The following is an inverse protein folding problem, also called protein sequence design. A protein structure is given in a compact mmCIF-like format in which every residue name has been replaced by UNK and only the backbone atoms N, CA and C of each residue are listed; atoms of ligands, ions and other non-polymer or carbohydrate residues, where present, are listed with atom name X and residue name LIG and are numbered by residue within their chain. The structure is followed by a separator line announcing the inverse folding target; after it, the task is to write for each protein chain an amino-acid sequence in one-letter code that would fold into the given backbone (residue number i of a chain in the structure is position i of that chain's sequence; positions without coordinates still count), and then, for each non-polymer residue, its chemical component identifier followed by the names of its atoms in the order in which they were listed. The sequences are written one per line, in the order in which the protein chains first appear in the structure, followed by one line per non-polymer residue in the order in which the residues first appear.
data_IF_324289950941
#
_entry.id   IF_324289950941
#
_cell.length_a   1.000
_cell.length_b   1.000
_cell.length_c   1.000
_cell.angle_alpha   90.00
_cell.angle_beta   90.00
_cell.angle_gamma   90.00
#
_symmetry.space_group_name_H-M   'P 1'
#
loop_
_entity.id
_entity.type
_entity.pdbx_description
1 polymer ?
#
# COMPACT_ATOMS: atom_id res chain seq x y z
N UNK A 1 -0.49 42.46 59.46
CA UNK A 1 0.75 42.75 59.59
C UNK A 1 1.74 41.79 59.57
N UNK A 2 2.42 41.30 58.64
CA UNK A 2 2.80 42.09 57.48
C UNK A 2 3.82 40.77 56.76
N UNK A 3 3.47 40.53 55.38
CA UNK A 3 4.13 39.50 54.21
C UNK A 3 5.68 38.95 54.45
N UNK A 4 6.22 37.98 54.17
CA UNK A 4 6.83 37.75 53.04
C UNK A 4 8.03 35.95 53.40
N UNK A 5 6.79 35.57 52.11
CA UNK A 5 7.92 34.99 50.70
C UNK A 5 8.72 34.17 50.78
N UNK A 6 8.37 33.16 50.45
CA UNK A 6 9.31 31.90 49.39
C UNK A 6 8.65 31.72 48.04
N UNK A 7 9.15 31.98 47.04
CA UNK A 7 8.94 31.88 45.62
C UNK A 7 8.61 30.27 45.34
N UNK A 8 7.94 30.07 44.92
CA UNK A 8 8.44 28.50 43.74
C UNK A 8 7.24 28.64 42.99
N UNK A 9 8.03 29.36 42.04
CA UNK A 9 7.58 29.25 40.41
C UNK A 9 7.90 27.84 39.31
N UNK A 10 6.66 26.82 39.83
CA UNK A 10 6.52 25.46 38.81
C UNK A 10 6.33 26.13 37.45
N UNK A 11 7.55 26.22 36.83
CA UNK A 11 7.48 25.83 35.27
C UNK A 11 6.86 25.09 34.67
N UNK A 12 5.03 25.54 34.14
CA UNK A 12 5.04 24.52 33.41
C UNK A 12 5.60 24.63 32.40
N UNK A 13 6.40 23.64 31.78
CA UNK A 13 6.78 24.08 30.53
C UNK A 13 5.75 22.68 29.81
N UNK A 14 4.67 23.37 29.52
CA UNK A 14 3.98 22.92 27.93
C UNK A 14 4.52 22.06 26.64
N UNK A 15 4.62 21.31 27.25
CA UNK A 15 4.98 20.30 26.18
C UNK A 15 3.67 20.33 25.09
N UNK A 16 4.55 21.68 24.11
CA UNK A 16 3.79 21.68 23.17
C UNK A 16 4.57 20.88 21.82
N UNK A 17 4.92 19.71 21.85
CA UNK A 17 4.61 19.02 20.89
C UNK A 17 4.20 19.17 19.67
N UNK A 18 4.17 20.50 18.75
CA UNK A 18 3.63 20.50 17.41
C UNK A 18 3.98 19.16 17.24
N UNK A 19 3.53 18.36 17.13
CA UNK A 19 3.17 17.16 15.64
C UNK A 19 3.76 17.58 14.32
N UNK A 20 4.34 17.92 14.08
CA UNK A 20 4.28 18.70 12.99
C UNK A 20 3.97 17.35 11.98
N UNK A 21 3.16 16.83 11.74
CA UNK A 21 2.67 15.67 10.54
C UNK A 21 3.11 16.08 9.65
N UNK A 22 4.13 15.31 8.98
CA UNK A 22 4.73 15.92 8.20
C UNK A 22 4.04 14.43 7.04
N UNK A 23 2.92 15.07 6.19
CA UNK A 23 2.51 14.18 5.28
C UNK A 23 3.35 13.64 5.11
N UNK A 24 3.98 12.29 5.52
CA UNK A 24 4.62 11.48 4.64
C UNK A 24 4.15 11.48 3.24
N UNK A 25 5.05 11.66 1.94
CA UNK A 25 4.79 11.44 0.88
C UNK A 25 4.85 10.42 0.53
N UNK A 26 3.86 9.78 -0.65
CA UNK A 26 3.84 8.46 -1.28
C UNK A 26 5.51 8.88 -2.17
N UNK A 27 5.67 6.99 -1.71
CA UNK A 27 7.28 7.25 -2.62
C UNK A 27 8.13 5.88 -2.84
N UNK A 28 9.25 5.87 -3.02
CA UNK A 28 9.88 4.85 -3.69
C UNK A 28 9.98 3.62 -2.58
N UNK A 29 9.49 2.19 -2.60
CA UNK A 29 10.14 1.32 -1.58
C UNK A 29 10.55 0.20 -1.73
N UNK A 30 11.59 -0.19 -1.18
CA UNK A 30 12.64 -1.80 -2.04
C UNK A 30 11.98 -2.51 -2.23
N UNK A 31 11.93 -3.23 -2.74
CA UNK A 31 11.29 -5.01 -2.86
C UNK A 31 12.82 -5.75 -2.79
N UNK A 32 11.91 -6.80 -2.12
CA UNK A 32 13.10 -7.97 -1.60
C UNK A 32 11.43 -9.00 -2.14
N UNK A 33 12.81 -9.47 -2.95
CA UNK A 33 12.65 -11.02 -3.43
C UNK A 33 12.89 -12.14 -3.42
N UNK A 34 12.76 -12.96 -4.26
CA UNK A 34 13.74 -14.27 -4.30
C UNK A 34 13.40 -14.89 -6.47
N UNK A 35 14.44 -15.50 -6.86
CA UNK A 35 15.83 -14.63 -6.49
C UNK A 35 16.47 -13.49 -6.08
N UNK A 36 17.03 -13.30 -5.72
CA UNK A 36 17.91 -11.72 -5.55
C UNK A 36 19.61 -12.12 -5.48
N UNK A 37 20.26 -11.52 -6.52
CA UNK A 37 19.24 -10.38 -7.53
C UNK A 37 18.84 -11.57 -8.72
N UNK A 38 18.22 -11.17 -9.26
CA UNK A 38 17.03 -11.45 -10.61
C UNK A 38 18.15 -12.28 -11.47
N UNK A 39 18.67 -13.54 -11.65
CA UNK A 39 19.13 -13.91 -12.70
C UNK A 39 18.86 -14.48 -14.12
N UNK A 40 17.43 -14.84 -13.79
CA UNK A 40 16.58 -14.81 -15.30
C UNK A 40 15.36 -14.41 -15.17
N UNK A 41 15.50 -13.22 -16.11
CA UNK A 41 14.09 -11.82 -16.17
C UNK A 41 12.73 -12.95 -16.61
N UNK A 42 12.59 -13.64 -17.05
CA UNK A 42 11.80 -14.81 -17.53
C UNK A 42 11.41 -15.74 -16.75
N UNK A 43 11.72 -16.09 -15.40
CA UNK A 43 11.70 -17.04 -14.30
C UNK A 43 10.11 -16.39 -13.13
N UNK A 44 10.31 -17.44 -12.48
CA UNK A 44 9.01 -16.62 -11.23
C UNK A 44 10.01 -15.59 -10.20
N UNK A 45 9.55 -14.55 -10.11
CA UNK A 45 10.25 -13.62 -9.15
C UNK A 45 8.83 -13.22 -7.87
N UNK A 46 9.23 -13.85 -7.22
CA UNK A 46 8.33 -14.34 -5.94
C UNK A 46 8.82 -12.93 -5.45
N UNK A 47 8.01 -12.38 -4.60
CA UNK A 47 7.66 -11.06 -3.63
C UNK A 47 7.92 -11.72 -2.43
N UNK A 48 8.71 -11.47 -1.79
CA UNK A 48 8.90 -11.66 0.06
C UNK A 48 8.63 -10.76 0.58
N UNK A 49 9.08 -9.48 0.81
CA UNK A 49 8.70 -8.19 1.15
C UNK A 49 9.18 -7.13 0.38
N UNK A 50 8.61 -5.59 1.30
CA UNK A 50 8.50 -4.28 1.15
C UNK A 50 9.35 -3.50 2.04
N UNK A 51 10.21 -2.88 1.81
CA UNK A 51 10.51 -1.94 2.92
C UNK A 51 10.07 -0.45 2.40
N UNK A 52 9.14 0.15 3.38
CA UNK A 52 8.57 1.09 3.04
C UNK A 52 9.41 2.62 2.93
N UNK A 53 8.55 3.66 2.64
CA UNK A 53 9.78 4.73 2.81
C UNK A 53 10.13 5.33 4.32
N UNK A 54 9.18 4.86 5.45
CA UNK A 54 9.38 4.65 6.62
C UNK A 54 10.16 4.08 6.73
N UNK A 55 11.27 3.19 6.35
CA UNK A 55 12.27 1.80 6.59
C UNK A 55 10.91 0.62 7.18
N UNK A 56 9.89 0.63 7.41
CA UNK A 56 9.36 -0.49 7.87
C UNK A 56 9.36 -1.43 7.10
N UNK A 57 9.60 -3.13 7.27
CA UNK A 57 9.39 -4.28 6.32
C UNK A 57 8.04 -4.86 6.38
N UNK A 58 7.10 -4.78 5.25
CA UNK A 58 5.78 -5.23 5.23
C UNK A 58 6.22 -6.98 4.19
N UNK A 59 5.20 -7.86 4.84
CA UNK A 59 5.29 -9.10 3.96
C UNK A 59 3.83 -9.67 4.40
N UNK A 60 2.80 -8.84 4.69
CA UNK A 60 1.93 -9.13 4.62
C UNK A 60 0.84 -8.62 3.75
N UNK A 61 0.61 -9.12 2.66
CA UNK A 61 -0.32 -8.34 1.15
C UNK A 61 -1.73 -9.19 1.31
N UNK A 62 -2.45 -8.11 1.00
CA UNK A 62 -4.15 -8.40 0.62
C UNK A 62 -3.85 -8.46 -0.95
N UNK A 63 -3.91 -9.25 -1.76
CA UNK A 63 -4.00 -9.88 -2.79
C UNK A 63 -5.07 -9.25 -3.39
N UNK A 64 -5.62 -9.32 -5.10
CA UNK A 64 -6.56 -9.01 -5.98
C UNK A 64 -7.03 -10.31 -5.68
N UNK A 65 -8.16 -10.50 -5.49
CA UNK A 65 -9.17 -11.29 -5.21
C UNK A 65 -10.68 -11.74 -6.43
N UNK A 66 -10.86 -10.23 -6.82
CA UNK A 66 -11.62 -10.07 -8.06
C UNK A 66 -11.70 -9.08 -8.81
N UNK A 67 -12.39 -9.12 -9.61
CA UNK A 67 -12.09 -7.75 -11.10
C UNK A 67 -13.22 -7.56 -11.54
N UNK A 68 -13.53 -6.26 -11.95
CA UNK A 68 -15.09 -6.26 -12.95
C UNK A 68 -14.24 -5.41 -14.01
N UNK A 69 -14.81 -5.52 -15.27
CA UNK A 69 -13.82 -5.19 -15.90
C UNK A 69 -15.17 -4.57 -16.55
N UNK A 70 -14.47 -2.46 -16.47
CA UNK A 70 -15.70 -1.78 -16.68
C UNK A 70 -16.06 -1.34 -18.36
N UNK A 71 -14.10 -1.49 -18.67
CA UNK A 71 -14.20 -0.87 -20.20
C UNK A 71 -13.02 -1.55 -20.94
N UNK A 72 -13.08 -2.06 -21.61
CA UNK A 72 -11.88 -2.94 -22.41
C UNK A 72 -11.81 -2.46 -24.05
N UNK A 73 -11.17 -1.59 -24.44
CA UNK A 73 -11.74 -0.54 -25.69
C UNK A 73 -10.32 -0.17 -26.45
N UNK A 74 -10.74 0.26 -28.10
CA UNK A 74 -9.38 0.26 -28.58
C UNK A 74 -9.48 -0.42 -29.67
N UNK A 75 -8.88 -1.52 -29.12
CA UNK A 75 -8.13 -2.87 -30.03
C UNK A 75 -8.07 -3.41 -29.28
N UNK A 76 -7.99 -4.74 -29.78
CA UNK A 76 -7.92 -6.58 -28.72
C UNK A 76 -6.11 -6.32 -28.32
N UNK A 77 -6.13 -6.62 -26.77
CA UNK A 77 -5.24 -6.75 -26.21
C UNK A 77 -4.95 -5.60 -25.57
N UNK A 78 -6.04 -4.53 -25.02
CA UNK A 78 -6.01 -3.07 -24.37
C UNK A 78 -5.39 -3.77 -22.95
N UNK A 79 -6.40 -4.86 -22.56
CA UNK A 79 -6.03 -5.54 -21.08
C UNK A 79 -5.84 -6.53 -21.74
N UNK A 80 -4.39 -7.36 -21.74
CA UNK A 80 -3.96 -8.56 -21.54
C UNK A 80 -3.62 -8.96 -20.56
N UNK A 81 -3.20 -9.93 -20.37
CA UNK A 81 -2.35 -11.08 -19.11
C UNK A 81 -1.28 -11.65 -19.89
N UNK A 82 0.01 -11.13 -19.09
CA UNK A 82 1.41 -11.95 -19.73
C UNK A 82 2.19 -12.57 -18.41
N UNK A 83 3.34 -12.93 -18.56
CA UNK A 83 3.70 -13.74 -17.53
C UNK A 83 5.35 -14.17 -18.22
N UNK A 84 6.51 -14.18 -17.36
CA UNK A 84 7.85 -14.62 -17.97
C UNK A 84 7.66 -16.13 -18.27
N UNK A 85 8.31 -15.65 -19.15
CA UNK A 85 8.35 -17.31 -20.30
C UNK A 85 8.42 -18.33 -19.93
N UNK A 86 8.92 -18.72 -18.57
CA UNK A 86 9.17 -19.67 -18.25
C UNK A 86 8.61 -19.30 -16.43
N UNK A 87 8.15 -19.03 -16.26
CA UNK A 87 7.45 -19.01 -15.08
C UNK A 87 6.21 -19.57 -14.74
N UNK A 88 5.98 -19.73 -13.58
CA UNK A 88 4.84 -21.08 -13.86
C UNK A 88 3.93 -20.66 -13.03
N UNK A 89 3.48 -19.56 -12.27
CA UNK A 89 2.24 -18.73 -11.55
C UNK A 89 1.63 -18.40 -13.33
N UNK A 90 0.30 -17.81 -12.97
CA UNK A 90 -0.43 -18.59 -11.72
C UNK A 90 -1.26 -19.87 -12.37
N UNK A 91 -0.75 -20.44 -13.24
CA UNK A 91 -1.07 -21.74 -14.31
C UNK A 91 -2.17 -21.35 -15.38
N UNK A 92 -2.42 -20.28 -15.88
CA UNK A 92 -2.35 -20.05 -17.06
C UNK A 92 -1.84 -19.19 -17.41
N UNK A 93 -2.22 -19.76 -19.25
CA UNK A 93 -1.77 -18.97 -20.43
C UNK A 93 -1.81 -17.32 -20.66
N UNK A 94 -0.99 -16.84 -21.13
CA UNK A 94 -1.11 -15.39 -21.92
C UNK A 94 -2.23 -15.35 -22.32
N UNK A 95 -2.98 -14.19 -22.32
CA UNK A 95 -4.53 -14.26 -23.33
C UNK A 95 -4.67 -12.44 -23.50
N UNK A 96 -4.53 -12.34 -24.85
CA UNK A 96 -4.87 -10.64 -25.16
C UNK A 96 -6.26 -10.79 -24.74
N UNK A 97 -6.88 -11.28 -24.43
CA UNK A 97 -8.68 -11.12 -24.17
C UNK A 97 -9.40 -11.68 -23.08
N UNK A 98 -8.47 -11.48 -21.67
CA UNK A 98 -8.57 -12.38 -20.90
C UNK A 98 -9.71 -11.94 -19.81
N UNK A 99 -10.75 -13.08 -19.05
CA UNK A 99 -11.62 -13.17 -18.22
C UNK A 99 -11.20 -12.29 -17.32
N UNK A 100 -12.05 -11.51 -16.33
CA UNK A 100 -12.09 -11.00 -15.05
C UNK A 100 -11.30 -11.61 -14.33
N UNK A 101 -11.87 -13.23 -14.49
CA UNK A 101 -11.04 -14.41 -13.52
C UNK A 101 -9.44 -14.52 -13.61
N UNK A 102 -9.41 -14.24 -14.85
CA UNK A 102 -8.14 -14.42 -15.47
C UNK A 102 -6.91 -13.25 -15.25
N UNK A 103 -7.54 -12.25 -15.06
CA UNK A 103 -6.79 -10.74 -14.99
C UNK A 103 -6.40 -11.08 -13.17
N UNK A 104 -8.23 -11.34 -12.18
CA UNK A 104 -8.39 -12.17 -10.93
C UNK A 104 -6.77 -12.65 -10.64
N UNK A 105 -6.49 -14.09 -11.10
CA UNK A 105 -5.67 -14.67 -11.26
C UNK A 105 -4.09 -14.05 -11.24
N UNK A 106 -3.60 -13.43 -12.85
CA UNK A 106 -2.39 -12.18 -12.43
C UNK A 106 -1.87 -11.37 -11.48
N UNK A 107 -3.23 -11.27 -11.00
CA UNK A 107 -3.04 -9.85 -9.54
C UNK A 107 -2.79 -10.36 -8.81
N UNK A 108 -3.55 -11.91 -8.40
CA UNK A 108 -3.93 -12.27 -7.20
C UNK A 108 -2.87 -13.56 -6.67
N UNK A 109 -1.68 -12.72 -7.13
CA UNK A 109 -0.49 -13.75 -6.44
C UNK A 109 0.57 -12.73 -6.16
N UNK A 110 1.65 -13.29 -5.60
CA UNK A 110 2.97 -12.66 -5.53
C UNK A 110 4.01 -12.55 -6.27
N UNK A 111 3.85 -13.35 -7.37
CA UNK A 111 4.95 -13.14 -8.30
C UNK A 111 4.60 -12.45 -9.13
N UNK A 112 6.05 -11.30 -9.33
CA UNK A 112 6.01 -9.76 -10.03
C UNK A 112 6.10 -10.19 -10.91
N UNK A 113 6.49 -11.34 -12.14
CA UNK A 113 6.66 -11.51 -13.28
C UNK A 113 5.27 -11.86 -13.58
N UNK A 114 4.14 -11.86 -13.33
CA UNK A 114 2.97 -12.45 -13.53
C UNK A 114 2.05 -10.98 -13.93
N UNK A 115 2.04 -9.95 -14.68
CA UNK A 115 1.70 -9.14 -15.20
C UNK A 115 -0.22 -8.54 -15.71
N UNK A 116 -0.97 -7.60 -15.58
CA UNK A 116 -1.77 -7.53 -16.67
C UNK A 116 -0.86 -6.22 -17.87
N UNK A 117 -0.65 -7.07 -18.93
CA UNK A 117 0.10 -6.04 -20.56
C UNK A 117 -0.68 -5.58 -20.75
N UNK A 118 -0.82 -4.03 -21.46
CA UNK A 118 -1.70 -3.26 -21.45
C UNK A 118 -1.37 -2.77 -23.53
N UNK A 119 -2.07 -2.42 -24.64
CA UNK A 119 -1.36 -1.55 -25.58
C UNK A 119 -1.20 0.01 -25.41
N UNK A 120 -0.25 -0.05 -25.96
CA UNK A 120 0.40 1.87 -26.11
C UNK A 120 -0.89 2.76 -26.31
N UNK A 121 -1.92 2.12 -27.18
CA UNK A 121 -2.72 2.80 -27.45
C UNK A 121 -4.13 2.13 -26.94
N UNK A 122 -3.99 1.18 -25.86
CA UNK A 122 -5.36 1.16 -25.26
C UNK A 122 -6.17 2.04 -24.30
N UNK A 123 -7.38 1.46 -24.28
CA UNK A 123 -8.00 2.51 -23.37
C UNK A 123 -8.92 1.26 -21.89
N UNK A 124 -8.43 1.07 -21.12
CA UNK A 124 -8.78 0.31 -20.09
C UNK A 124 -9.90 1.36 -19.07
N UNK A 125 -10.74 0.39 -18.30
CA UNK A 125 -11.09 0.44 -17.02
C UNK A 125 -11.68 -0.52 -15.96
N UNK A 126 -11.13 -0.75 -15.47
CA UNK A 126 -10.96 -2.10 -14.40
C UNK A 126 -11.38 -1.61 -12.66
N UNK A 127 -12.24 -2.32 -12.41
CA UNK A 127 -12.50 -2.20 -10.74
C UNK A 127 -11.72 -3.75 -10.47
N UNK A 128 -11.02 -3.43 -9.37
CA UNK A 128 -10.26 -4.24 -8.79
C UNK A 128 -10.46 -4.76 -7.16
N UNK A 129 -10.45 -5.77 -6.39
CA UNK A 129 -11.21 -5.93 -4.85
C UNK A 129 -10.10 -6.89 -4.22
N UNK A 130 -9.87 -6.28 -2.81
CA UNK A 130 -8.85 -6.93 -2.23
C UNK A 130 -9.88 -8.36 -1.20
N UNK A 131 -9.49 -9.42 -1.12
CA UNK A 131 -10.30 -10.20 -0.17
C UNK A 131 -10.32 -9.55 1.47
N UNK A 132 -9.36 -8.37 2.10
CA UNK A 132 -10.06 -7.81 3.21
C UNK A 132 -9.56 -5.78 2.47
N UNK A 133 -10.75 -5.34 3.13
CA UNK A 133 -10.68 -3.70 3.30
C UNK A 133 -9.54 -3.30 3.99
N UNK A 134 -9.01 -2.09 3.25
CA UNK A 134 -7.57 -1.52 4.14
C UNK A 134 -7.92 -0.81 4.47
N UNK A 135 -7.78 -0.58 6.17
CA UNK A 135 -7.96 0.74 6.87
C UNK A 135 -7.44 1.80 6.34
N UNK A 136 -7.65 2.78 6.03
CA UNK A 136 -6.76 3.99 6.38
C UNK A 136 -6.64 4.42 7.00
N UNK A 137 -5.70 4.70 8.10
CA UNK A 137 -5.04 5.36 9.02
C UNK A 137 -4.23 6.61 8.80
N UNK A 138 -4.32 7.77 9.20
CA UNK A 138 -3.71 8.55 9.59
C UNK A 138 -1.95 8.71 9.57
N UNK A 139 -1.49 7.42 9.21
CA UNK A 139 0.05 7.78 9.00
C UNK A 139 0.21 7.67 7.35
N UNK A 140 0.89 8.80 6.91
CA UNK A 140 0.50 9.05 5.43
C UNK A 140 1.89 8.17 4.59
N UNK A 141 1.77 6.95 4.60
CA UNK A 141 2.19 5.80 4.81
C UNK A 141 1.92 4.76 3.91
N UNK A 142 2.53 4.21 3.07
CA UNK A 142 2.21 3.76 1.77
C UNK A 142 1.31 2.57 1.64
N UNK A 143 0.19 2.54 1.52
CA UNK A 143 -0.64 1.33 1.57
C UNK A 143 -1.15 0.41 0.39
N UNK A 144 -1.08 1.21 -0.96
CA UNK A 144 -1.11 0.67 -2.30
C UNK A 144 0.25 0.40 -3.01
N UNK A 145 1.08 -0.75 -3.34
CA UNK A 145 2.22 -1.00 -3.97
C UNK A 145 2.04 -1.23 -5.39
N UNK A 146 2.42 -0.74 -6.68
CA UNK A 146 2.38 -1.10 -7.80
C UNK A 146 4.12 -0.98 -8.17
N UNK A 147 3.73 -2.07 -9.11
CA UNK A 147 5.07 -2.45 -10.03
C UNK A 147 4.74 -2.13 -11.53
N UNK A 148 5.30 -1.71 -12.80
CA UNK A 148 5.27 -0.93 -13.80
C UNK A 148 6.58 -1.15 -14.79
N UNK A 149 5.83 -2.27 -15.72
CA UNK A 149 7.20 -2.41 -16.79
C UNK A 149 7.23 -1.85 -17.77
N UNK A 150 8.72 -1.36 -17.89
CA UNK A 150 8.94 -0.26 -19.02
C UNK A 150 9.43 1.19 -18.57
N UNK A 151 8.87 1.59 -17.47
CA UNK A 151 9.22 2.75 -16.85
C UNK A 151 8.83 3.30 -17.54
N UNK A 152 7.68 3.57 -18.56
CA UNK A 152 7.09 4.60 -19.34
C UNK A 152 5.32 4.63 -19.43
N UNK A 153 4.87 4.36 -18.85
CA UNK A 153 3.27 4.31 -18.95
C UNK A 153 3.00 5.43 -17.56
N UNK A 154 1.25 5.49 -17.64
CA UNK A 154 1.02 6.02 -16.56
C UNK A 154 -0.31 4.97 -16.11
N UNK A 155 -0.94 5.20 -14.84
CA UNK A 155 -2.19 4.54 -14.55
C UNK A 155 -3.01 5.74 -13.34
N UNK A 156 -4.11 5.46 -13.67
CA UNK A 156 -4.81 6.35 -12.77
C UNK A 156 -5.65 5.51 -12.17
N UNK A 157 -5.69 6.14 -10.48
CA UNK A 157 -6.63 5.02 -9.90
C UNK A 157 -7.11 6.48 -8.39
N UNK A 158 -8.55 5.27 -8.35
CA UNK A 158 -8.91 6.04 -7.30
C UNK A 158 -9.70 4.69 -6.59
N UNK A 159 -9.84 5.15 -5.26
CA UNK A 159 -10.42 4.27 -3.76
C UNK A 159 -12.23 3.83 -4.37
N UNK A 160 -12.39 2.49 -4.09
CA UNK A 160 -13.55 1.90 -3.71
C UNK A 160 -14.06 1.61 -2.41
N UNK A 161 -15.35 1.78 -1.73
CA UNK A 161 -16.13 1.07 -1.08
C UNK A 161 -16.29 -0.84 -0.88
N UNK A 162 -16.81 -1.08 -0.22
CA UNK A 162 -17.73 -2.33 -0.37
C UNK A 162 -18.74 -2.54 -0.95
N UNK A 163 -19.17 -1.63 -1.57
CA UNK A 163 -20.23 -1.25 -2.69
C UNK A 163 -19.96 -1.18 -3.90
N UNK A 164 -18.89 -0.63 -4.63
CA UNK A 164 -17.96 -0.71 -5.47
C UNK A 164 -18.13 1.31 -5.68
N UNK A 165 -18.47 2.08 -4.42
CA UNK A 165 -18.38 3.28 -4.74
C UNK A 165 -17.13 3.96 -4.62
N UNK A 166 -17.24 5.13 -5.65
CA UNK A 166 -16.14 5.64 -5.75
C UNK A 166 -15.85 6.46 -4.70
N UNK A 167 -14.78 7.06 -4.06
CA UNK A 167 -14.10 7.25 -3.08
C UNK A 167 -12.85 8.03 -2.45
N UNK A 168 -12.49 9.13 -2.44
CA UNK A 168 -11.73 10.23 -2.40
C UNK A 168 -11.56 10.48 -3.63
N UNK A 169 -10.11 10.76 -4.05
CA UNK A 169 -9.75 11.92 -5.01
C UNK A 169 -9.43 10.78 -5.88
N UNK A 170 -9.43 11.00 -7.65
CA UNK A 170 -8.23 10.21 -8.38
C UNK A 170 -6.66 10.81 -8.74
N UNK A 171 -6.29 9.66 -8.02
CA UNK A 171 -4.72 10.25 -8.20
C UNK A 171 -3.54 9.12 -9.24
N UNK A 172 -3.26 10.15 -9.95
CA UNK A 172 -2.33 9.18 -11.74
C UNK A 172 -0.97 9.04 -10.91
N UNK A 173 -0.42 7.95 -11.19
CA UNK A 173 0.73 7.62 -11.35
C UNK A 173 1.47 7.70 -12.79
N UNK A 174 1.76 9.08 -12.64
CA UNK A 174 2.68 9.23 -14.08
C UNK A 174 3.92 8.70 -14.14
N UNK A 175 4.35 8.62 -15.26
CA UNK A 175 5.20 7.81 -15.60
C UNK A 175 6.82 8.44 -15.42
N UNK A 176 6.91 9.55 -14.81
CA UNK A 176 8.09 10.17 -14.33
C UNK A 176 8.02 9.86 -12.97
N UNK A 177 6.70 9.73 -11.90
CA UNK A 177 7.05 8.90 -10.46
C UNK A 177 7.65 7.47 -10.18
N UNK A 178 7.96 6.63 -11.54
CA UNK A 178 8.47 5.43 -11.12
C UNK A 178 9.80 5.45 -11.20
N UNK A 179 10.20 4.59 -10.09
CA UNK A 179 11.92 4.61 -9.98
C UNK A 179 11.97 3.08 -9.78
N UNK A 180 12.99 2.92 -10.34
CA UNK A 180 13.76 1.94 -10.76
C UNK A 180 13.78 0.47 -9.60
N UNK A 181 12.49 -0.36 -9.98
CA UNK A 181 12.50 -1.67 -8.34
C UNK A 181 13.51 -2.47 -8.31
N UNK A 182 14.74 -2.26 -8.93
CA UNK A 182 15.89 -3.42 -8.70
C UNK A 182 16.33 -4.42 -10.06
N UNK A 183 15.24 -4.71 -10.46
CA UNK A 183 15.11 -6.03 -11.49
C UNK A 183 14.55 -5.70 -12.88
N UNK A 184 14.23 -6.63 -13.50
CA UNK A 184 13.85 -6.37 -14.90
C UNK A 184 13.00 -7.59 -15.08
N UNK A 185 11.95 -7.54 -15.77
CA UNK A 185 11.57 -9.00 -16.18
C UNK A 185 11.14 -8.97 -18.30
N UNK A 186 10.71 -10.04 -18.41
CA UNK A 186 11.02 -10.33 -19.84
C UNK A 186 9.85 -11.45 -20.00
N UNK A 187 9.11 -10.64 -20.42
CA UNK A 187 7.23 -11.66 -20.23
C UNK A 187 7.41 -12.43 -21.97
N UNK A 188 6.30 -13.02 -22.11
CA UNK A 188 6.29 -13.66 -23.85
C UNK A 188 5.92 -12.73 -24.94
N UNK A 189 5.59 -11.58 -24.62
CA UNK A 189 5.15 -10.40 -25.92
C UNK A 189 6.70 -9.66 -26.09
N UNK A 190 7.29 -9.95 -25.58
CA UNK A 190 8.68 -9.10 -25.73
C UNK A 190 9.88 -9.76 -25.69
N UNK A 191 10.67 -9.22 -26.77
CA UNK A 191 12.05 -10.40 -27.15
C UNK A 191 13.44 -9.35 -26.38
N UNK A 192 13.33 -8.64 -25.76
CA UNK A 192 14.44 -7.74 -24.59
C UNK A 192 13.67 -7.91 -22.85
N UNK A 193 14.53 -7.86 -21.72
CA UNK A 193 14.08 -7.70 -20.82
C UNK A 193 14.25 -6.40 -20.80
N UNK A 194 12.76 -5.71 -19.35
CA UNK A 194 12.74 -4.33 -19.42
C UNK A 194 12.89 -4.08 -18.19
N UNK A 195 13.42 -3.11 -17.46
CA UNK A 195 13.63 -1.99 -16.21
C UNK A 195 12.17 -1.94 -15.75
N UNK A 196 11.79 -2.71 -14.48
CA UNK A 196 10.77 -2.77 -13.28
C UNK A 196 10.55 -1.65 -12.43
N UNK A 197 9.39 -0.19 -12.94
CA UNK A 197 9.15 0.71 -11.71
C UNK A 197 8.29 -0.19 -10.58
N UNK A 198 8.46 0.92 -9.20
CA UNK A 198 7.97 0.96 -8.44
C UNK A 198 7.15 2.06 -8.00
N UNK A 199 5.97 2.43 -7.14
CA UNK A 199 5.32 3.15 -6.23
C UNK A 199 4.58 3.11 -5.74
N UNK A 200 4.72 3.31 -4.26
CA UNK A 200 3.66 3.31 -3.34
C UNK A 200 2.57 4.52 -3.70
N UNK A 201 1.39 4.28 -2.80
CA UNK A 201 0.02 4.96 -3.13
C UNK A 201 0.11 4.91 -1.89
N UNK A 202 -0.25 6.17 -1.18
CA UNK A 202 -0.99 6.58 0.26
C UNK A 202 -1.96 6.86 -0.14
N UNK A 203 -3.09 6.80 1.38
CA UNK A 203 -4.28 7.16 1.52
C UNK A 203 -4.58 9.21 1.31
N UNK A 204 -3.37 9.65 1.82
CA UNK A 204 -3.37 11.18 1.27
C UNK A 204 -3.02 11.15 0.09
N UNK A 205 -2.46 10.94 -1.22
CA UNK A 205 -2.46 10.74 -2.60
C UNK A 205 -3.81 10.72 -3.06
N UNK A 206 -5.07 9.86 -2.36
CA UNK A 206 -6.30 9.20 -2.64
C UNK A 206 -7.40 10.20 -2.17
N UNK A 207 -6.77 11.28 -1.16
CA UNK A 207 -7.64 12.37 -0.88
C UNK A 207 -8.55 11.60 0.58
N UNK A 208 -8.12 10.39 1.06
CA UNK A 208 -8.79 9.86 2.02
C UNK A 208 -8.68 10.32 3.53
N UNK A 209 -9.47 10.18 4.27
CA UNK A 209 -9.46 10.22 5.88
C UNK A 209 -9.34 9.42 6.26
N UNK A 210 -8.55 9.03 7.28
CA UNK A 210 -8.63 8.06 8.46
C UNK A 210 -9.55 7.37 9.21
N UNK A 211 -9.71 6.15 8.72
CA UNK A 211 -11.14 5.36 9.44
C UNK A 211 -11.69 5.19 8.13
N UNK A 212 -11.28 5.31 7.00
CA UNK A 212 -11.65 5.12 6.04
C UNK A 212 -11.45 3.61 4.87
N UNK A 213 -12.40 2.88 4.96
CA UNK A 213 -12.52 1.58 4.62
C UNK A 213 -12.39 1.85 2.98
N UNK A 214 -11.47 1.18 2.95
CA UNK A 214 -11.47 0.71 0.80
C UNK A 214 -11.09 -0.45 1.01
N UNK A 215 -11.82 -1.29 -0.35
CA UNK A 215 -12.58 -2.75 -0.24
C UNK A 215 -11.69 -3.09 -1.76
N UNK A 216 -11.32 -1.81 -2.64
CA UNK A 216 -10.78 -1.79 -3.88
C UNK A 216 -10.27 -0.70 -4.45
N UNK A 217 -9.59 -0.45 -5.85
CA UNK A 217 -9.15 0.80 -6.53
C UNK A 217 -10.18 0.19 -7.78
N UNK A 218 -10.66 1.35 -8.55
CA UNK A 218 -10.66 1.66 -9.92
C UNK A 218 -9.63 1.99 -10.62
N UNK A 219 -8.84 1.42 -11.71
CA UNK A 219 -7.40 1.90 -12.17
C UNK A 219 -8.20 1.94 -14.12
N UNK A 220 -7.64 2.74 -14.32
CA UNK A 220 -8.03 3.61 -15.64
C UNK A 220 -6.31 4.13 -16.36
N UNK A 221 -6.21 3.22 -17.61
CA UNK A 221 -5.87 3.68 -18.26
C UNK A 221 -6.48 4.29 -19.43
N UNK A 222 -5.92 5.83 -20.12
CA UNK A 222 -6.24 6.41 -21.19
C UNK A 222 -5.35 6.31 -22.28
N UNK A 223 -5.85 6.43 -23.56
CA UNK A 223 -5.10 6.08 -25.12
C UNK A 223 -3.50 6.63 -24.79
N UNK A 224 -3.46 8.14 -23.58
CA UNK A 224 -2.48 8.55 -23.87
C UNK A 224 -1.77 8.39 -22.91
N UNK A 225 -1.65 7.26 -21.96
CA UNK A 225 -0.49 6.21 -21.03
C UNK A 225 0.10 5.70 -21.03
N UNK A 226 0.19 5.22 -22.70
CA UNK A 226 1.73 4.38 -22.97
C UNK A 226 1.19 3.01 -22.56
N UNK A 227 -0.03 2.55 -22.16
CA UNK A 227 0.14 1.37 -21.97
C UNK A 227 0.72 0.46 -21.01
N UNK A 228 -0.43 0.54 -19.24
CA UNK A 228 0.81 0.29 -18.23
C UNK A 228 0.68 -1.43 -18.08
N UNK A 229 1.65 -1.74 -17.80
CA UNK A 229 1.95 -3.41 -17.80
C UNK A 229 2.29 -3.38 -16.38
N UNK A 230 1.38 -3.37 -15.22
CA UNK A 230 1.38 -3.22 -13.89
C UNK A 230 0.70 -4.65 -13.79
N UNK A 231 1.64 -4.72 -11.98
CA UNK A 231 1.12 -5.80 -10.77
C UNK A 231 1.02 -4.91 -9.95
N UNK A 232 -0.03 -4.47 -9.02
CA UNK A 232 -0.08 -3.75 -7.76
C UNK A 232 -0.81 -5.15 -6.43
N UNK A 233 -0.43 -4.61 -5.07
CA UNK A 233 -0.77 -5.11 -3.97
C UNK A 233 -1.09 -4.31 -3.07
N UNK A 234 -1.62 -4.53 -1.84
CA UNK A 234 -2.22 -3.86 -0.90
C UNK A 234 -1.55 -4.24 0.57
N UNK A 235 -1.25 -3.18 0.97
CA UNK A 235 -0.84 -3.76 2.54
C UNK A 235 -1.96 -4.18 3.89
N UNK A 236 -1.73 -4.99 4.08
CA UNK A 236 -2.21 -5.56 5.25
C UNK A 236 -2.11 -5.02 6.49
N UNK A 237 -3.24 -3.77 6.64
CA UNK A 237 -3.88 -3.02 7.83
C UNK A 237 -4.67 -3.46 8.37
N UNK A 238 -4.10 -4.48 9.46
CA UNK A 238 -5.45 -5.37 10.16
C UNK A 238 -6.14 -4.31 10.94
N UNK A 239 -7.27 -3.79 10.29
CA UNK A 239 -8.47 -3.44 11.80
C UNK A 239 -8.12 -4.90 12.54
N UNK A 240 -8.07 -3.99 14.16
CA UNK A 240 -8.04 -4.95 15.12
C UNK A 240 -6.51 -5.40 15.91
N UNK A 241 -6.47 -3.89 16.36
CA UNK A 241 -5.51 -4.25 17.50
C UNK A 241 -6.86 -4.14 18.70
N UNK A 242 -6.72 -5.13 19.86
CA UNK A 242 -7.79 -5.15 20.79
C UNK A 242 -7.50 -3.56 20.98
N UNK A 243 -8.32 -2.61 21.16
CA UNK A 243 -8.30 -1.57 21.63
C UNK A 243 -8.40 -2.11 23.87
N UNK A 244 -7.79 -1.81 24.45
CA UNK A 244 -7.86 -2.11 25.79
C UNK A 244 -9.14 -1.99 26.29
N UNK A 245 -9.73 -2.75 26.77
CA UNK A 245 -11.92 -2.62 27.28
C UNK A 245 -10.81 -1.20 28.09
N UNK A 246 -12.18 -0.43 28.42
CA UNK A 246 -12.09 0.96 29.44
C UNK A 246 -11.51 0.33 30.97
N UNK A 247 -11.49 -1.25 31.29
CA UNK A 247 -11.45 -1.40 32.58
C UNK A 247 -10.30 -2.25 32.58
N UNK A 248 -9.19 -2.30 31.61
CA UNK A 248 -8.13 -2.64 31.04
C UNK A 248 -7.37 -1.12 31.67
N UNK A 249 -7.86 -0.07 30.91
CA UNK A 249 -7.24 1.03 31.37
C UNK A 249 -7.75 1.81 32.94
N UNK A 250 -8.43 1.41 33.45
CA UNK A 250 -8.86 1.81 34.53
C UNK A 250 -8.10 0.82 35.61
N UNK A 251 -7.74 -0.62 35.06
CA UNK A 251 -6.93 -1.33 35.93
C UNK A 251 -5.25 -0.38 35.87
N UNK A 252 -4.72 -0.36 34.62
CA UNK A 252 -3.58 0.48 34.94
C UNK A 252 -3.50 1.81 35.91
N UNK A 253 -4.35 2.76 35.93
CA UNK A 253 -4.63 3.26 36.48
C UNK A 253 -4.88 3.43 37.99
N UNK A 254 -5.35 2.51 38.32
CA UNK A 254 -5.68 2.18 40.33
C UNK A 254 -4.22 1.77 40.55
N UNK A 255 -3.44 1.15 39.83
CA UNK A 255 -2.25 0.66 40.34
C UNK A 255 -1.33 1.67 40.44
N UNK A 256 -1.39 2.19 39.16
CA UNK A 256 -0.24 3.50 39.65
C UNK A 256 -0.68 4.62 40.53
N UNK A 257 -2.22 5.00 40.73
CA UNK A 257 -2.84 5.47 42.00
C UNK A 257 -2.37 5.00 43.49
N UNK A 258 -2.55 3.20 43.82
CA UNK A 258 -2.12 2.52 44.91
C UNK A 258 -0.29 2.56 45.35
N UNK A 259 0.30 2.65 44.16
CA UNK A 259 1.68 2.92 44.09
C UNK A 259 1.89 4.41 44.54
N UNK A 260 1.55 5.37 44.25
CA UNK A 260 1.38 6.93 44.85
C UNK A 260 1.21 6.98 46.27
N UNK A 261 0.31 6.19 46.39
CA UNK A 261 -0.32 6.33 47.81
C UNK A 261 0.19 5.48 48.89
N UNK A 262 1.04 4.30 48.27
CA UNK A 262 1.80 3.44 49.17
C UNK A 262 3.01 4.13 49.07
N UNK A 263 3.29 5.06 48.49
CA UNK A 263 5.12 5.62 48.80
C UNK A 263 4.30 6.97 49.59
N UNK A 264 3.30 7.46 49.49
CA UNK A 264 3.39 8.73 50.85
C UNK A 264 2.99 8.01 52.22
N UNK A 265 2.98 6.76 52.38
CA UNK A 265 2.49 6.52 53.62
C UNK A 265 3.67 5.90 54.32
N UNK A 266 4.70 5.37 53.40
CA UNK A 266 6.17 5.02 53.45
C UNK A 266 6.69 6.35 54.44
N UNK A 267 6.87 7.47 53.89
CA UNK A 267 7.39 8.35 54.42
C UNK A 267 6.43 9.60 55.92
N UNK A 268 5.63 8.82 55.91
CA UNK A 268 4.60 9.61 57.09
C UNK A 268 5.16 8.22 58.60
N UNK A 269 5.91 7.11 57.87
CA UNK A 269 6.07 6.56 59.52
C UNK A 269 7.59 6.52 59.84
N UNK A 270 8.66 7.51 59.39
CA UNK A 270 9.49 7.92 59.62
C UNK A 270 9.66 8.99 60.45
N UNK A 271 9.27 9.19 61.85
CA UNK A 271 9.38 10.08 62.99
C UNK A 271 9.59 8.86 63.84
#
# INVERSE_FOLDING_TARGET
MKTQNIFTSVVLALSASVAMSNSAKAGTFVTNFSPSPVTDPTADIILNSIIRNDGRMISDFQLVTSVNIIKNGGVSGTVSTDKGDTATSPGFNPNENPSAREIAAYLGNNNLNNIIDSEDKGEFELDVFFDSAVLSDNTATDSFFFWERGLNSSIQLQALDERGNLIGNAFTIDKSLWEFAGFQIKTTEITQAQNVGAFGVSFGNLGLTSGTLVSGLKLIAFNSFNGPDFKLLAHTSLCCTPIPEPATMMGLGAVAGLMLMCRRQIRIKKI
#
